data_IF_623383292468
#
_entry.id   IF_623383292468
#
_cell.length_a   1.000
_cell.length_b   1.000
_cell.length_c   1.000
_cell.angle_alpha   90.00
_cell.angle_beta   90.00
_cell.angle_gamma   90.00
#
_symmetry.space_group_name_H-M   'P 1'
#
loop_
_entity.id
_entity.type
_entity.pdbx_description
1 polymer ?
#
# COMPACT_ATOMS: atom_id res chain seq x y z
N UNK A 1 23.07 -29.14 29.41
CA UNK A 1 22.79 -27.98 28.66
C UNK A 1 21.74 -26.68 28.64
N UNK A 2 22.49 -25.39 29.46
CA UNK A 2 22.57 -24.59 30.38
C UNK A 2 21.63 -24.02 29.63
N UNK A 3 19.84 -23.30 29.30
CA UNK A 3 19.22 -22.80 28.58
C UNK A 3 20.04 -21.10 29.17
N UNK A 4 21.00 -20.78 28.16
CA UNK A 4 21.82 -18.77 28.38
C UNK A 4 20.14 -17.92 27.92
N UNK A 5 19.55 -17.79 29.24
CA UNK A 5 18.49 -16.60 29.17
C UNK A 5 19.27 -15.79 28.58
N UNK A 6 18.96 -15.43 27.35
CA UNK A 6 18.91 -13.96 26.93
C UNK A 6 18.44 -12.80 27.76
N UNK A 7 19.53 -11.94 28.23
CA UNK A 7 19.36 -11.45 29.09
C UNK A 7 18.30 -9.92 28.10
N UNK A 8 17.02 -9.57 28.89
CA UNK A 8 16.23 -9.12 28.15
C UNK A 8 16.60 -7.68 28.25
N UNK A 9 16.26 -6.38 27.99
CA UNK A 9 15.66 -4.98 28.87
C UNK A 9 14.90 -5.12 29.56
N UNK A 10 14.33 -4.60 30.72
CA UNK A 10 13.49 -4.24 31.65
C UNK A 10 12.19 -3.54 31.21
N UNK A 11 10.70 -3.92 31.46
CA UNK A 11 10.18 -2.63 31.13
C UNK A 11 10.27 -1.75 31.27
N UNK A 12 10.29 -0.96 32.56
CA UNK A 12 10.60 0.19 32.56
C UNK A 12 11.60 1.14 31.69
N UNK A 13 12.09 0.61 31.17
CA UNK A 13 13.14 0.89 29.93
C UNK A 13 12.79 0.72 28.96
N UNK A 14 12.07 -0.24 28.30
CA UNK A 14 11.30 -0.09 27.12
C UNK A 14 10.16 1.49 27.28
N UNK A 15 9.79 1.28 28.32
CA UNK A 15 8.15 2.11 28.61
C UNK A 15 9.15 3.59 28.73
N UNK A 16 10.06 3.61 28.99
CA UNK A 16 10.87 5.04 29.01
C UNK A 16 11.29 5.55 27.42
N UNK A 17 11.50 4.63 26.35
CA UNK A 17 11.89 4.94 25.66
C UNK A 17 10.54 4.83 24.58
N UNK A 18 9.67 4.09 24.63
CA UNK A 18 8.20 4.72 24.26
C UNK A 18 7.89 5.77 24.78
N UNK A 19 8.01 6.29 25.36
CA UNK A 19 7.60 7.72 25.84
C UNK A 19 8.36 8.96 25.47
N UNK A 20 9.69 8.55 25.25
CA UNK A 20 10.61 9.25 24.78
C UNK A 20 10.20 9.73 22.74
N UNK A 21 9.81 8.42 22.49
CA UNK A 21 8.94 8.34 20.71
C UNK A 21 8.00 9.45 20.46
N UNK A 22 7.07 8.95 21.97
CA UNK A 22 5.85 9.47 21.85
C UNK A 22 5.19 10.70 22.28
N UNK A 23 6.50 11.41 22.44
CA UNK A 23 6.72 13.12 22.66
C UNK A 23 7.50 13.40 22.12
N UNK A 24 7.57 12.95 20.66
CA UNK A 24 9.02 13.40 19.99
C UNK A 24 10.20 13.74 20.78
N UNK A 25 10.78 13.49 22.10
CA UNK A 25 12.22 13.60 21.78
C UNK A 25 12.78 12.67 20.92
N UNK A 26 13.18 12.38 19.73
CA UNK A 26 13.39 11.38 18.82
C UNK A 26 14.65 11.39 19.59
N UNK A 27 15.57 12.38 19.37
CA UNK A 27 17.05 12.14 19.89
C UNK A 27 17.18 11.65 21.03
N UNK A 28 16.67 11.48 22.09
CA UNK A 28 16.73 11.47 23.21
C UNK A 28 16.31 9.76 22.72
N UNK A 29 15.71 9.61 22.13
CA UNK A 29 15.06 8.12 21.86
C UNK A 29 15.85 7.53 21.56
N UNK A 30 16.78 8.13 20.39
CA UNK A 30 17.74 7.13 19.72
C UNK A 30 19.22 6.58 20.23
N UNK A 31 19.22 8.17 21.05
CA UNK A 31 20.61 7.62 22.06
C UNK A 31 20.33 6.59 23.26
N UNK A 32 19.26 6.32 23.61
CA UNK A 32 18.49 5.66 24.65
C UNK A 32 18.72 4.42 24.37
N UNK A 33 17.97 4.54 22.95
CA UNK A 33 17.87 2.63 22.61
C UNK A 33 19.28 2.02 22.20
N UNK A 34 19.96 2.97 21.34
CA UNK A 34 21.40 2.42 21.21
C UNK A 34 22.54 2.25 22.28
N UNK A 35 21.80 3.21 23.37
CA UNK A 35 22.74 2.04 24.82
C UNK A 35 22.29 1.29 25.33
N UNK A 36 20.78 0.86 25.52
CA UNK A 36 20.13 -0.42 25.26
C UNK A 36 20.61 -1.39 24.67
N UNK A 37 20.47 -1.55 22.91
CA UNK A 37 21.25 -2.37 22.13
C UNK A 37 22.54 -2.84 22.61
N UNK A 38 23.69 -1.75 22.97
CA UNK A 38 24.48 -1.93 23.91
C UNK A 38 24.53 -3.05 25.00
N UNK A 39 23.64 -2.79 25.40
CA UNK A 39 23.44 -4.32 26.94
C UNK A 39 22.50 -5.47 26.62
N UNK A 40 21.63 -5.20 25.88
CA UNK A 40 20.54 -6.35 25.16
C UNK A 40 20.61 -6.45 23.62
N UNK A 41 21.36 -7.11 22.68
CA UNK A 41 21.72 -7.08 21.07
C UNK A 41 20.87 -7.55 21.10
N UNK A 42 20.73 -8.80 21.14
CA UNK A 42 19.63 -9.70 20.63
C UNK A 42 18.07 -9.48 21.01
N UNK A 43 17.62 -8.50 21.66
CA UNK A 43 16.45 -7.72 21.99
C UNK A 43 15.89 -7.38 20.49
N UNK A 44 15.10 -7.70 19.74
CA UNK A 44 14.38 -7.63 18.72
C UNK A 44 13.53 -6.20 18.64
N UNK A 45 12.62 -5.95 19.68
CA UNK A 45 11.86 -4.93 19.99
C UNK A 45 12.96 -3.24 20.15
N UNK A 46 14.18 -3.81 20.32
CA UNK A 46 15.25 -2.47 20.58
C UNK A 46 15.45 -1.96 19.15
N UNK A 47 15.44 -3.14 18.45
CA UNK A 47 16.00 -2.38 17.13
C UNK A 47 14.56 -2.16 16.45
N UNK A 48 13.15 -2.40 16.67
CA UNK A 48 12.27 -1.54 16.15
C UNK A 48 12.24 -0.46 16.56
N UNK A 49 12.60 0.08 18.21
CA UNK A 49 12.29 0.92 18.67
C UNK A 49 13.42 2.23 17.76
N UNK A 50 14.61 1.63 17.63
CA UNK A 50 15.67 2.00 17.33
C UNK A 50 15.37 2.89 15.73
N UNK A 51 14.53 1.62 15.62
CA UNK A 51 14.47 2.23 13.70
C UNK A 51 13.30 2.86 13.57
N UNK A 52 12.32 3.16 14.64
CA UNK A 52 11.20 4.21 14.97
C UNK A 52 11.99 5.53 14.81
N UNK A 53 12.33 5.84 15.45
CA UNK A 53 13.32 6.81 15.84
C UNK A 53 13.70 7.38 14.49
N UNK A 54 14.69 6.65 14.20
CA UNK A 54 15.53 6.79 13.04
C UNK A 54 14.73 7.41 11.91
N UNK A 55 13.52 6.53 11.25
CA UNK A 55 12.64 7.24 10.67
C UNK A 55 12.30 8.64 11.60
N UNK A 56 11.91 8.96 12.31
CA UNK A 56 11.45 10.15 12.59
C UNK A 56 12.05 11.38 12.95
N UNK A 57 13.64 10.65 12.76
CA UNK A 57 14.66 11.83 12.22
C UNK A 57 14.96 11.75 10.71
N UNK A 58 13.78 11.19 9.84
CA UNK A 58 13.89 11.20 8.16
C UNK A 58 15.16 10.43 8.14
N UNK A 59 16.19 9.65 8.90
CA UNK A 59 17.24 9.00 8.16
C UNK A 59 17.06 7.31 8.34
N UNK A 60 15.70 7.47 6.87
CA UNK A 60 15.33 6.24 6.43
C UNK A 60 16.25 4.91 6.13
N UNK A 61 17.47 4.88 5.43
CA UNK A 61 18.34 3.86 5.21
C UNK A 61 19.35 3.08 7.01
N UNK A 62 19.03 4.09 7.72
CA UNK A 62 19.95 3.45 8.63
C UNK A 62 18.30 2.80 9.77
N UNK A 63 17.07 3.48 9.58
CA UNK A 63 15.89 2.68 9.94
C UNK A 63 15.49 1.30 9.38
N UNK A 64 15.58 1.47 7.92
CA UNK A 64 14.97 0.27 7.41
C UNK A 64 16.43 -0.87 7.87
N UNK A 65 17.89 0.10 8.03
CA UNK A 65 18.86 -1.68 8.58
C UNK A 65 18.15 -1.72 10.27
N UNK A 66 17.91 -1.12 10.83
CA UNK A 66 17.41 -1.69 12.29
C UNK A 66 16.37 -2.45 12.42
N UNK A 67 15.34 -2.24 11.38
CA UNK A 67 13.79 -3.01 11.45
C UNK A 67 14.27 -4.43 10.45
N UNK A 68 15.55 -4.55 9.85
CA UNK A 68 16.30 -5.62 9.29
C UNK A 68 16.83 -6.20 10.02
N UNK A 69 17.37 -6.03 10.89
CA UNK A 69 17.90 -6.32 12.29
C UNK A 69 17.03 -7.55 12.95
N UNK A 70 15.96 -6.00 13.29
CA UNK A 70 15.00 -7.34 14.15
C UNK A 70 14.37 -7.77 13.50
N UNK A 71 14.13 -8.36 12.39
CA UNK A 71 13.71 -9.23 11.73
C UNK A 71 14.23 -10.45 11.25
N UNK A 72 16.01 -10.60 11.22
CA UNK A 72 16.76 -11.38 11.19
C UNK A 72 16.96 -12.13 12.70
N UNK A 73 16.55 -10.92 13.57
CA UNK A 73 16.54 -11.62 15.55
C UNK A 73 14.85 -12.87 15.24
N UNK A 74 14.00 -12.09 14.83
CA UNK A 74 12.71 -12.65 14.85
C UNK A 74 11.94 -12.23 13.63
N UNK A 75 12.13 -13.01 12.54
CA UNK A 75 11.24 -13.14 11.34
C UNK A 75 9.98 -12.76 11.38
N UNK A 76 9.15 -13.42 12.47
CA UNK A 76 7.48 -13.29 12.70
C UNK A 76 7.28 -11.62 13.14
N UNK A 77 8.06 -10.87 13.28
CA UNK A 77 7.59 -9.76 13.68
C UNK A 77 6.95 -9.09 13.08
N UNK A 78 5.68 -8.66 13.44
CA UNK A 78 4.67 -8.43 12.53
C UNK A 78 5.04 -6.57 12.50
N UNK A 79 5.07 -5.98 13.94
CA UNK A 79 5.78 -4.38 13.25
C UNK A 79 6.70 -4.07 12.64
N UNK A 80 7.65 -5.08 12.98
CA UNK A 80 8.78 -4.65 12.44
C UNK A 80 8.66 -4.76 10.49
N UNK A 81 7.88 -5.61 10.00
CA UNK A 81 7.75 -5.88 8.71
C UNK A 81 6.84 -4.26 8.43
N UNK A 82 5.83 -4.10 9.32
CA UNK A 82 4.71 -2.94 8.88
C UNK A 82 5.94 -1.67 9.28
N UNK A 83 6.67 -1.59 9.65
CA UNK A 83 7.38 -0.47 10.07
C UNK A 83 8.65 -0.31 8.89
N UNK A 84 9.10 -1.42 8.63
CA UNK A 84 9.69 -1.63 7.58
C UNK A 84 9.51 -1.10 5.88
N UNK A 85 7.97 -1.64 5.48
CA UNK A 85 7.22 -1.68 4.65
C UNK A 85 7.10 -0.02 4.59
N UNK A 86 6.49 0.69 5.50
CA UNK A 86 6.24 2.31 5.63
C UNK A 86 7.71 3.05 5.49
N UNK A 87 9.54 2.58 5.86
CA UNK A 87 10.48 3.14 5.57
C UNK A 87 10.45 3.22 3.69
N UNK A 88 10.47 1.44 3.55
CA UNK A 88 10.71 1.68 1.92
C UNK A 88 9.94 2.40 1.27
N UNK A 89 8.67 2.41 1.16
CA UNK A 89 7.73 3.51 0.81
C UNK A 89 7.92 4.36 0.78
N UNK A 90 8.20 5.33 1.91
CA UNK A 90 8.92 6.35 1.59
C UNK A 90 10.28 6.67 0.90
N UNK A 91 11.13 5.68 0.63
CA UNK A 91 12.18 5.29 -0.13
C UNK A 91 11.81 5.56 -1.45
N UNK A 92 10.58 5.21 -1.85
CA UNK A 92 10.54 5.02 -3.25
C UNK A 92 10.24 3.27 -3.71
N UNK A 93 11.33 2.50 -2.61
CA UNK A 93 10.76 1.43 -2.98
C UNK A 93 9.97 0.48 -2.82
N UNK A 94 8.72 0.26 -3.81
CA UNK A 94 7.56 0.25 -4.16
C UNK A 94 7.29 -1.42 -3.53
N UNK A 95 8.22 -1.83 -4.41
CA UNK A 95 8.69 -3.09 -4.71
C UNK A 95 8.72 -4.25 -3.16
N UNK A 96 9.83 -3.66 -2.63
CA UNK A 96 10.19 -4.03 -1.70
C UNK A 96 9.31 -4.25 -0.32
N UNK A 97 8.91 -2.64 -0.35
CA UNK A 97 8.06 -2.39 0.58
C UNK A 97 6.36 -3.18 0.37
N UNK A 98 6.00 -3.42 -0.20
CA UNK A 98 4.59 -4.59 -0.83
C UNK A 98 5.18 -6.14 -0.64
N UNK A 99 6.08 -6.15 0.09
CA UNK A 99 6.61 -7.77 0.11
C UNK A 99 6.74 -7.38 1.51
N UNK A 100 7.17 -6.44 2.15
CA UNK A 100 7.59 -6.40 3.66
C UNK A 100 5.66 -6.74 4.40
N UNK A 101 4.88 -5.97 3.44
CA UNK A 101 3.79 -6.02 4.08
C UNK A 101 2.68 -7.17 3.42
N UNK A 102 3.02 -7.91 2.47
CA UNK A 102 2.33 -8.64 2.04
C UNK A 102 2.88 -10.01 3.38
N UNK A 103 4.30 -10.21 3.62
CA UNK A 103 4.47 -11.38 5.22
C UNK A 103 4.11 -10.49 6.00
N UNK A 104 3.45 -8.96 6.70
CA UNK A 104 2.90 -8.95 7.88
C UNK A 104 1.47 -8.92 8.06
N UNK A 105 0.67 -9.78 6.54
CA UNK A 105 -0.44 -10.37 6.87
C UNK A 105 -0.59 -10.91 6.53
N UNK A 106 0.35 -12.12 5.92
CA UNK A 106 0.87 -13.84 6.40
C UNK A 106 0.30 -14.18 7.69
N UNK A 107 1.28 -13.56 8.42
CA UNK A 107 1.63 -13.84 9.87
C UNK A 107 -0.10 -13.02 10.64
N UNK A 108 -0.76 -11.93 9.96
CA UNK A 108 -1.86 -11.56 10.93
C UNK A 108 -2.26 -11.15 9.50
N UNK A 109 -3.51 -11.73 9.34
CA UNK A 109 -4.11 -11.72 7.98
C UNK A 109 -5.41 -10.32 8.42
N UNK A 110 -5.79 -10.37 9.80
CA UNK A 110 -6.98 -9.69 9.95
C UNK A 110 -6.14 -8.06 10.48
N UNK A 111 -5.21 -7.58 9.98
CA UNK A 111 -4.36 -6.18 10.84
C UNK A 111 -4.87 -5.39 9.44
N UNK A 112 -5.67 -4.25 10.02
CA UNK A 112 -6.26 -3.70 9.28
C UNK A 112 -5.13 -2.49 8.66
N UNK A 113 -4.39 -2.03 9.57
CA UNK A 113 -3.09 -1.19 9.16
C UNK A 113 -1.85 -1.47 7.98
N UNK A 114 -1.85 -3.09 8.01
CA UNK A 114 -1.15 -3.35 6.99
C UNK A 114 -2.09 -3.79 5.74
N UNK A 115 -3.31 -3.93 5.94
CA UNK A 115 -3.96 -3.87 5.31
C UNK A 115 -4.32 -2.49 4.28
N UNK A 116 -4.56 -1.52 4.73
CA UNK A 116 -4.31 -0.20 4.32
C UNK A 116 -3.02 0.46 3.67
N UNK A 117 -2.31 0.00 4.48
CA UNK A 117 -0.47 -0.09 3.69
C UNK A 117 -0.45 -0.50 2.53
N UNK A 118 -0.27 -1.55 2.45
CA UNK A 118 -0.58 -2.45 1.22
C UNK A 118 -1.19 -2.37 -0.12
N UNK A 119 -2.53 -2.07 0.02
CA UNK A 119 -3.41 -1.07 -0.64
C UNK A 119 -3.01 0.16 -1.46
N UNK A 120 -2.14 1.04 -0.55
CA UNK A 120 -1.84 2.03 -0.93
C UNK A 120 -0.59 2.29 -2.11
N UNK A 121 0.36 1.08 -1.46
CA UNK A 121 1.98 0.69 -2.37
C UNK A 121 1.48 0.29 -3.77
N UNK A 122 0.16 -1.07 -3.43
CA UNK A 122 -0.15 -1.29 -5.04
C UNK A 122 -0.84 -0.13 -5.67
N UNK A 123 -1.89 1.06 -5.21
CA UNK A 123 -2.51 2.36 -5.94
C UNK A 123 -1.21 2.89 -6.57
N UNK A 124 -0.28 3.24 -5.50
CA UNK A 124 1.01 4.21 -6.13
C UNK A 124 2.05 3.45 -7.26
N UNK A 125 1.79 2.29 -7.22
CA UNK A 125 2.54 1.44 -8.03
C UNK A 125 1.74 1.20 -9.27
N UNK A 126 0.63 0.87 -9.07
CA UNK A 126 -0.33 1.14 -10.04
C UNK A 126 -0.58 2.48 -10.97
N UNK A 127 -0.52 3.49 -10.41
CA UNK A 127 -0.32 4.61 -11.07
C UNK A 127 0.92 4.71 -12.10
N UNK A 128 2.04 4.11 -11.61
CA UNK A 128 2.94 4.56 -12.11
C UNK A 128 3.51 3.36 -13.24
N UNK A 129 2.87 2.04 -13.06
CA UNK A 129 2.35 1.07 -14.02
C UNK A 129 1.72 1.96 -15.62
N UNK A 130 0.64 2.68 -15.00
CA UNK A 130 -0.22 3.01 -15.95
C UNK A 130 0.27 4.28 -16.70
N UNK A 131 1.04 5.17 -16.25
CA UNK A 131 2.06 6.26 -16.88
C UNK A 131 2.96 6.02 -17.63
N UNK A 132 3.11 4.44 -17.28
CA UNK A 132 4.35 3.48 -18.37
C UNK A 132 3.70 2.86 -19.83
N UNK A 133 2.29 3.48 -19.62
CA UNK A 133 1.59 2.03 -20.28
C UNK A 133 1.18 0.73 -20.11
N UNK A 134 1.96 0.11 -18.73
CA UNK A 134 2.14 -1.45 -18.95
C UNK A 134 0.53 -0.99 -18.38
N UNK A 135 -0.82 -1.13 -18.96
CA UNK A 135 -2.02 -1.04 -18.73
C UNK A 135 -2.61 -2.42 -18.08
N UNK A 136 -2.60 -3.55 -18.23
CA UNK A 136 -2.19 -4.74 -17.87
C UNK A 136 -1.71 -5.33 -16.62
N UNK A 137 -1.00 -4.69 -16.33
CA UNK A 137 -0.33 -4.72 -15.21
C UNK A 137 -0.74 -4.15 -14.04
N UNK A 138 -1.33 -2.85 -14.24
CA UNK A 138 -2.05 -1.84 -13.62
C UNK A 138 -3.59 -2.25 -13.44
N UNK A 139 -4.25 -2.67 -14.06
CA UNK A 139 -5.40 -3.56 -13.50
C UNK A 139 -5.36 -4.24 -12.98
N UNK A 140 -4.10 -5.24 -12.58
CA UNK A 140 -4.04 -6.53 -11.86
C UNK A 140 -4.08 -5.66 -10.24
N UNK A 141 -2.99 -4.80 -10.40
CA UNK A 141 -2.86 -4.42 -9.00
C UNK A 141 -4.03 -3.42 -8.43
N UNK A 142 -4.63 -2.75 -9.57
CA UNK A 142 -6.03 -2.04 -8.95
C UNK A 142 -7.64 -3.14 -8.02
N UNK A 143 -6.91 -4.29 -9.23
CA UNK A 143 -7.97 -5.60 -8.88
C UNK A 143 -7.76 -5.74 -6.99
N UNK A 144 -6.24 -5.99 -7.19
CA UNK A 144 -5.69 -5.97 -5.62
C UNK A 144 -5.70 -5.30 -4.77
N UNK A 145 -5.84 -3.72 -5.13
CA UNK A 145 -6.28 -2.74 -4.05
C UNK A 145 -8.12 -2.97 -3.86
N UNK A 146 -8.52 -3.30 -4.67
CA UNK A 146 -10.34 -3.71 -4.29
C UNK A 146 -10.14 -4.65 -3.51
N UNK A 147 -9.37 -5.65 -3.81
CA UNK A 147 -9.30 -7.01 -2.89
C UNK A 147 -9.05 -6.55 -1.38
N UNK A 148 -8.22 -5.83 -1.50
CA UNK A 148 -7.79 -4.99 0.32
C UNK A 148 -8.65 -4.05 0.71
N UNK A 149 -9.06 -3.43 -0.32
CA UNK A 149 -10.33 -2.08 0.21
C UNK A 149 -11.62 -1.87 -0.99
N UNK A 150 -12.38 -2.63 -0.63
CA UNK A 150 -13.37 -2.62 -1.88
C UNK A 150 -14.18 -1.50 -1.90
N UNK A 151 -13.93 -0.60 -1.07
CA UNK A 151 -14.99 0.89 -1.18
C UNK A 151 -13.83 1.77 -1.09
N UNK A 152 -12.86 2.11 -2.62
CA UNK A 152 -12.06 2.71 -3.47
C UNK A 152 -12.49 3.24 -4.74
N UNK A 153 -12.99 4.36 -4.51
CA UNK A 153 -13.46 4.63 -5.94
C UNK A 153 -12.68 5.46 -6.61
N UNK A 154 -11.46 5.74 -6.24
CA UNK A 154 -10.36 5.90 -6.72
C UNK A 154 -9.66 4.61 -7.53
N UNK A 155 -9.56 3.85 -6.83
CA UNK A 155 -9.09 2.14 -7.69
C UNK A 155 -10.12 1.92 -8.66
N UNK A 156 -11.11 2.18 -8.15
CA UNK A 156 -12.41 1.52 -9.05
C UNK A 156 -12.31 2.46 -10.63
N UNK A 157 -12.14 3.99 -10.07
CA UNK A 157 -11.56 4.53 -11.43
C UNK A 157 -10.83 4.50 -12.31
N UNK A 158 -9.53 3.85 -11.66
CA UNK A 158 -8.24 3.55 -12.59
C UNK A 158 -8.04 2.14 -13.19
N UNK A 159 -8.88 1.20 -12.54
CA UNK A 159 -9.28 0.39 -13.10
C UNK A 159 -10.06 0.41 -14.22
N UNK A 160 -11.45 1.03 -14.31
CA UNK A 160 -12.03 1.66 -15.42
C UNK A 160 -11.35 2.10 -16.87
N UNK A 161 -10.58 2.81 -15.91
CA UNK A 161 -9.70 3.51 -17.20
C UNK A 161 -8.73 2.45 -17.93
N UNK A 162 -7.79 1.87 -16.95
CA UNK A 162 -7.38 0.71 -17.15
C UNK A 162 -7.81 -0.42 -18.94
N UNK A 163 -9.19 -0.97 -17.98
CA UNK A 163 -10.17 -1.53 -18.99
C UNK A 163 -10.19 -0.70 -20.32
N UNK A 164 -10.58 0.14 -20.22
CA UNK A 164 -11.20 0.82 -21.16
C UNK A 164 -9.63 1.04 -22.48
N UNK A 165 -8.57 1.15 -21.87
CA UNK A 165 -7.31 1.11 -22.10
C UNK A 165 -7.10 -0.61 -23.30
N UNK A 166 -7.67 -1.57 -22.72
CA UNK A 166 -7.65 -2.68 -23.34
C UNK A 166 -9.17 -3.28 -23.46
N UNK A 167 -9.77 -2.40 -24.28
CA UNK A 167 -11.05 -2.80 -24.95
C UNK A 167 -11.97 -3.45 -23.59
N UNK A 168 -11.95 -3.77 -22.79
CA UNK A 168 -12.95 -3.89 -21.40
C UNK A 168 -13.70 -2.81 -21.07
N UNK A 169 -14.85 -2.49 -22.17
CA UNK A 169 -15.85 -1.56 -22.42
C UNK A 169 -16.86 -1.72 -21.43
N UNK A 170 -17.32 -2.60 -20.72
CA UNK A 170 -18.96 -3.37 -20.36
C UNK A 170 -17.80 -3.32 -18.39
N UNK A 171 -16.67 -3.68 -18.26
CA UNK A 171 -16.03 -4.15 -17.12
C UNK A 171 -15.89 -2.62 -16.82
N UNK A 172 -15.47 -2.03 -17.65
CA UNK A 172 -15.00 -0.47 -17.01
C UNK A 172 -16.13 0.17 -16.69
N UNK A 173 -17.49 -0.06 -17.29
CA UNK A 173 -18.54 0.68 -17.31
C UNK A 173 -19.13 0.42 -15.52
N UNK A 174 -19.00 -0.77 -15.94
CA UNK A 174 -19.68 -1.12 -13.98
C UNK A 174 -18.85 -0.58 -12.96
N UNK A 175 -17.28 0.08 -13.05
CA UNK A 175 -16.67 0.20 -11.80
C UNK A 175 -16.79 1.41 -12.34
N UNK A 176 -17.10 2.35 -13.13
CA UNK A 176 -16.93 3.81 -12.90
C UNK A 176 -18.53 4.09 -12.06
N UNK A 177 -19.40 3.17 -12.24
CA UNK A 177 -20.82 3.17 -11.47
C UNK A 177 -20.27 2.81 -10.42
N UNK A 178 -19.36 2.19 -10.17
CA UNK A 178 -19.38 1.86 -8.38
C UNK A 178 -18.68 2.82 -7.66
N UNK A 179 -18.23 3.48 -8.60
CA UNK A 179 -16.75 4.71 -8.27
C UNK A 179 -17.87 5.89 -8.15
N UNK A 180 -18.70 6.24 -8.44
CA UNK A 180 -19.78 7.04 -8.61
C UNK A 180 -20.75 7.26 -7.57
N UNK A 181 -21.32 5.83 -7.32
CA UNK A 181 -22.03 5.38 -6.24
C UNK A 181 -21.10 5.69 -4.80
N UNK A 182 -20.21 5.44 -4.45
CA UNK A 182 -18.83 5.26 -3.46
C UNK A 182 -19.09 7.01 -3.34
N UNK A 183 -18.16 7.82 -4.15
CA UNK A 183 -18.08 9.04 -4.21
C UNK A 183 -18.73 9.74 -5.34
N UNK A 184 -20.21 10.66 -4.83
CA UNK A 184 -20.63 11.06 -6.26
C UNK A 184 -20.30 12.01 -6.52
N UNK A 185 -19.45 13.18 -6.17
CA UNK A 185 -18.70 14.33 -6.34
C UNK A 185 -17.62 13.72 -7.06
N UNK A 186 -17.15 13.08 -7.70
CA UNK A 186 -15.60 12.55 -8.20
C UNK A 186 -15.71 12.74 -9.73
N UNK A 187 -15.72 13.68 -10.14
CA UNK A 187 -15.70 14.88 -11.83
C UNK A 187 -15.19 13.37 -12.39
N UNK A 188 -13.72 13.07 -12.35
CA UNK A 188 -12.99 11.93 -13.33
C UNK A 188 -14.37 10.81 -13.27
N UNK A 189 -14.57 10.05 -12.81
CA UNK A 189 -15.27 8.84 -12.58
C UNK A 189 -16.77 9.17 -13.35
N UNK A 190 -17.29 10.58 -13.37
CA UNK A 190 -18.51 11.19 -14.36
C UNK A 190 -17.74 11.18 -15.76
N UNK A 191 -16.74 11.65 -15.72
CA UNK A 191 -16.01 11.93 -17.18
C UNK A 191 -15.54 10.56 -17.70
N UNK A 192 -15.18 9.72 -17.20
CA UNK A 192 -14.87 8.72 -17.94
C UNK A 192 -15.97 7.57 -18.12
N UNK A 193 -16.99 7.53 -17.62
CA UNK A 193 -18.59 6.65 -17.59
C UNK A 193 -18.90 7.63 -18.77
N UNK A 194 -18.95 8.57 -19.20
CA UNK A 194 -19.67 9.11 -20.28
C UNK A 194 -18.85 8.68 -21.46
N UNK A 195 -17.49 9.12 -21.33
CA UNK A 195 -16.74 8.43 -22.46
C UNK A 195 -16.95 7.09 -22.91
N UNK A 196 -16.99 6.22 -21.92
CA UNK A 196 -17.03 4.41 -22.01
C UNK A 196 -18.82 3.81 -22.30
N UNK A 197 -19.50 5.29 -21.75
CA UNK A 197 -21.00 5.03 -22.72
C UNK A 197 -21.19 5.43 -23.99
N UNK A 198 -20.60 6.47 -24.57
CA UNK A 198 -20.51 6.98 -25.80
C UNK A 198 -19.67 5.51 -26.64
N UNK A 199 -18.40 5.15 -26.31
CA UNK A 199 -17.90 4.27 -26.88
C UNK A 199 -18.75 3.12 -27.22
N UNK A 200 -19.47 2.89 -26.25
CA UNK A 200 -20.25 1.65 -26.30
C UNK A 200 -21.45 1.55 -27.43
N UNK A 201 -22.32 3.09 -27.16
CA UNK A 201 -23.36 3.04 -28.08
C UNK A 201 -22.92 3.30 -29.78
N UNK A 202 -21.85 3.59 -30.09
CA UNK A 202 -21.76 3.77 -31.31
C UNK A 202 -21.86 2.90 -32.28
N UNK A 203 -21.09 1.34 -31.79
CA UNK A 203 -21.29 0.04 -32.92
C UNK A 203 -22.94 -0.24 -32.70
N UNK A 204 -23.59 -0.13 -31.33
CA UNK A 204 -24.73 -0.26 -31.69
C UNK A 204 -25.92 0.59 -32.36
N UNK A 205 -25.54 1.39 -32.82
CA UNK A 205 -26.00 2.54 -33.55
C UNK A 205 -26.31 2.19 -35.11
N UNK A 206 -24.85 1.96 -35.15
CA UNK A 206 -24.62 1.89 -36.62
C UNK A 206 -25.14 0.23 -37.04
N UNK A 207 -25.02 -0.81 -36.45
CA UNK A 207 -25.80 -2.56 -36.43
C UNK A 207 -27.39 -1.84 -36.74
N UNK A 208 -27.79 -0.84 -35.70
CA UNK A 208 -29.03 -0.82 -35.54
C UNK A 208 -29.76 0.49 -37.03
N UNK A 209 -28.88 0.85 -37.50
CA UNK A 209 -29.02 1.75 -38.64
C UNK A 209 -28.54 0.99 -39.99
N UNK A 210 -28.24 -0.30 -39.71
CA UNK A 210 -27.87 -0.77 -41.10
C UNK A 210 -28.77 -2.28 -41.00
N UNK A 211 -29.99 -2.34 -40.01
CA UNK A 211 -31.12 -3.11 -39.72
C UNK A 211 -32.10 -2.31 -40.22
N UNK A 212 -32.41 -1.27 -39.96
CA UNK A 212 -33.33 -0.54 -40.11
C UNK A 212 -33.79 0.18 -41.68
N UNK A 213 -32.39 -0.27 -42.48
CA UNK A 213 -32.42 0.54 -43.54
C UNK A 213 -32.29 2.28 -43.43
N UNK A 214 -32.07 2.77 -42.45
CA UNK A 214 -32.09 4.37 -42.48
C UNK A 214 -30.79 4.62 -43.31
N UNK A 215 -30.82 5.72 -44.30
CA UNK A 215 -29.12 5.86 -44.64
C UNK A 215 -29.15 6.52 -44.03
N UNK A 216 -27.78 6.55 -43.73
CA UNK A 216 -26.54 7.67 -42.86
C UNK A 216 -26.99 9.19 -43.44
N UNK A 217 -27.21 9.49 -42.47
CA UNK A 217 -27.27 10.93 -42.89
C UNK A 217 -25.32 11.39 -42.74
N UNK A 218 -25.68 12.03 -43.72
CA UNK A 218 -23.88 12.79 -43.57
C UNK A 218 -23.60 13.89 -42.99
#
# INVERSE_FOLDING_TARGET
MGSSTVSEPNQADIQGLVALLNSGQVDKAVSTAKRLIGKFPQAPMLHVLLGVGLAGQGKLDPAVHSYRKALALKPDYVDALNNLGVALRKQGKLTEAADAYSGALELQPGNPDVRQNLATVFEETGVGLFSQGHFKDAVELYRKVLNLRPANAHALTNLGVGLLHLGGVEEALSNFHQAIQLEPERIESHAYHAIASKSLARPYAEILYRILEIPSVQ
#
